data_IF_744068531702
#
_entry.id   IF_744068531702
#
_cell.length_a   1.000
_cell.length_b   1.000
_cell.length_c   1.000
_cell.angle_alpha   90.00
_cell.angle_beta   90.00
_cell.angle_gamma   90.00
#
_symmetry.space_group_name_H-M   'P 1'
#
loop_
_entity.id
_entity.type
_entity.pdbx_description
1 polymer ?
#
# COMPACT_ATOMS: atom_id res chain seq x y z
N UNK A 1 24.08 41.38 -45.56
CA UNK A 1 22.75 40.27 -46.02
C UNK A 1 23.14 39.14 -45.86
N UNK A 2 24.70 38.65 -45.90
CA UNK A 2 24.79 37.20 -46.67
C UNK A 2 25.52 36.85 -45.13
N UNK A 3 25.92 37.40 -44.09
CA UNK A 3 26.52 36.89 -43.29
C UNK A 3 25.71 37.02 -41.88
N UNK A 4 25.01 37.62 -41.88
CA UNK A 4 23.87 37.46 -40.55
C UNK A 4 22.64 36.68 -40.67
N UNK A 5 22.98 36.04 -42.13
CA UNK A 5 21.88 34.64 -41.92
C UNK A 5 22.68 33.08 -41.63
N UNK A 6 23.97 33.23 -41.82
CA UNK A 6 25.33 32.09 -41.34
C UNK A 6 25.43 32.05 -39.76
N UNK A 7 25.49 33.45 -38.79
CA UNK A 7 25.48 33.14 -37.61
C UNK A 7 23.86 32.91 -36.98
N UNK A 8 22.68 33.35 -37.37
CA UNK A 8 21.64 32.99 -37.10
C UNK A 8 21.43 31.67 -37.76
N UNK A 9 21.77 30.65 -38.31
CA UNK A 9 21.75 29.48 -38.89
C UNK A 9 22.76 28.76 -37.52
N UNK A 10 23.66 28.71 -37.37
CA UNK A 10 24.60 28.40 -36.70
C UNK A 10 24.10 28.70 -35.05
N UNK A 11 23.70 29.56 -34.58
CA UNK A 11 22.97 29.55 -33.55
C UNK A 11 21.53 28.74 -33.46
N UNK A 12 21.10 28.42 -34.13
CA UNK A 12 19.64 27.53 -34.58
C UNK A 12 20.02 25.93 -34.26
N UNK A 13 21.32 25.88 -35.00
CA UNK A 13 22.01 24.68 -34.37
C UNK A 13 22.77 24.50 -33.77
N UNK A 14 23.53 25.06 -32.50
CA UNK A 14 23.74 24.82 -31.69
C UNK A 14 22.53 24.77 -30.25
N UNK A 15 21.45 25.65 -30.17
CA UNK A 15 20.38 25.03 -29.64
C UNK A 15 19.47 24.39 -30.13
N UNK A 16 19.73 23.67 -31.02
CA UNK A 16 18.99 22.35 -31.50
C UNK A 16 19.65 21.19 -30.83
N UNK A 17 21.16 21.74 -30.96
CA UNK A 17 22.02 20.64 -30.78
C UNK A 17 21.97 20.18 -29.18
N UNK A 18 21.97 21.30 -28.22
CA UNK A 18 21.55 21.59 -26.85
C UNK A 18 20.13 21.04 -26.43
N UNK A 19 18.98 21.05 -27.32
CA UNK A 19 17.64 20.30 -26.97
C UNK A 19 17.83 18.74 -27.03
N UNK A 20 18.17 18.67 -27.91
CA UNK A 20 18.71 16.96 -28.33
C UNK A 20 19.56 16.08 -27.23
N UNK A 21 19.89 16.72 -26.58
CA UNK A 21 20.91 15.93 -25.44
C UNK A 21 20.25 15.60 -24.18
N UNK A 22 18.81 16.52 -23.95
CA UNK A 22 18.70 16.27 -22.81
C UNK A 22 17.35 15.26 -22.38
N UNK A 23 16.86 14.69 -23.18
CA UNK A 23 15.70 13.54 -23.30
C UNK A 23 16.08 11.97 -23.24
N UNK A 24 16.95 11.88 -22.38
CA UNK A 24 16.75 10.47 -22.03
C UNK A 24 15.81 10.22 -20.31
N UNK A 25 14.51 10.83 -20.30
CA UNK A 25 13.79 10.66 -19.61
C UNK A 25 13.64 8.77 -19.64
N UNK A 26 14.11 7.85 -18.58
CA UNK A 26 14.18 6.66 -18.29
C UNK A 26 13.24 6.67 -17.85
N UNK A 27 11.72 6.93 -18.07
CA UNK A 27 10.43 6.42 -17.61
C UNK A 27 10.53 5.24 -17.39
N UNK A 28 10.75 4.83 -16.25
CA UNK A 28 10.98 3.23 -15.68
C UNK A 28 9.39 3.02 -15.51
N UNK A 29 8.74 2.66 -16.87
CA UNK A 29 7.35 2.06 -16.72
C UNK A 29 7.75 0.72 -16.42
N UNK A 30 6.50 0.22 -14.52
CA UNK A 30 6.80 -1.26 -14.49
C UNK A 30 6.80 -2.37 -15.63
N UNK A 31 7.32 -2.89 -15.89
CA UNK A 31 7.51 -3.71 -16.94
C UNK A 31 7.45 -5.33 -16.48
N UNK A 32 6.17 -6.07 -16.54
CA UNK A 32 6.20 -7.67 -16.15
C UNK A 32 6.80 -8.23 -16.86
N UNK A 33 7.47 -9.04 -16.08
CA UNK A 33 8.01 -10.43 -16.33
C UNK A 33 8.06 -11.66 -16.30
N UNK A 34 8.08 -12.54 -17.17
CA UNK A 34 7.77 -14.32 -16.73
C UNK A 34 8.29 -14.43 -15.42
N UNK A 35 7.10 -15.12 -14.35
CA UNK A 35 7.70 -15.70 -13.31
C UNK A 35 7.59 -17.40 -13.81
N UNK A 36 8.90 -17.93 -13.67
CA UNK A 36 8.82 -18.91 -13.77
C UNK A 36 8.97 -19.94 -12.58
N UNK A 37 9.36 -19.68 -11.37
CA UNK A 37 9.46 -20.22 -10.56
C UNK A 37 9.02 -19.18 -9.05
N UNK A 38 7.43 -19.30 -9.00
CA UNK A 38 6.67 -18.76 -7.72
C UNK A 38 6.80 -20.00 -7.32
N UNK A 39 6.18 -19.29 -5.86
CA UNK A 39 5.87 -19.89 -4.69
C UNK A 39 4.43 -19.61 -4.12
N UNK A 40 3.97 -20.87 -3.40
CA UNK A 40 2.91 -20.60 -2.64
C UNK A 40 3.11 -20.16 -0.78
N UNK A 41 2.37 -19.20 -0.21
CA UNK A 41 2.34 -18.68 0.37
C UNK A 41 1.17 -19.88 1.55
N UNK A 42 1.37 -20.95 2.33
CA UNK A 42 1.05 -21.13 3.16
C UNK A 42 1.23 -21.02 4.99
N UNK A 43 -0.07 -20.72 5.66
CA UNK A 43 -0.17 -20.62 7.14
C UNK A 43 -1.28 -20.49 7.95
N UNK A 44 -1.45 -20.49 9.17
CA UNK A 44 -2.77 -19.97 9.72
C UNK A 44 -1.73 -18.44 10.29
N UNK A 45 -2.46 -17.55 10.53
CA UNK A 45 -2.39 -16.03 11.14
C UNK A 45 -3.51 -16.34 12.59
N UNK A 46 -2.45 -16.41 13.68
CA UNK A 46 -3.31 -16.14 15.20
C UNK A 46 -3.01 -14.78 15.43
N UNK A 47 -4.25 -15.06 16.29
CA UNK A 47 -4.12 -13.60 17.29
C UNK A 47 -3.65 -14.13 18.86
N UNK A 48 -2.98 -13.33 19.31
CA UNK A 48 -2.28 -13.38 20.67
C UNK A 48 -2.59 -12.35 21.27
N UNK A 49 -3.02 -13.17 22.72
CA UNK A 49 -3.11 -12.18 23.91
C UNK A 49 -4.71 -12.42 23.92
N UNK A 50 -5.17 -11.63 25.13
CA UNK A 50 -7.20 -11.33 25.48
C UNK A 50 -7.59 -10.30 24.08
N UNK A 51 -8.66 -11.07 23.40
CA UNK A 51 -9.27 -10.45 22.22
C UNK A 51 -9.89 -9.09 23.44
N UNK A 52 -9.61 -8.03 22.64
CA UNK A 52 -9.88 -6.61 23.66
C UNK A 52 -11.61 -6.66 23.66
N UNK A 53 -11.77 -5.95 24.66
CA UNK A 53 -13.71 -6.00 24.48
C UNK A 53 -14.33 -4.73 23.69
N UNK A 54 -15.12 -4.63 22.66
CA UNK A 54 -15.70 -3.84 21.76
C UNK A 54 -15.54 -2.18 22.29
N UNK A 55 -15.31 -1.57 21.52
CA UNK A 55 -14.97 0.20 21.85
C UNK A 55 -16.81 0.12 21.32
N UNK A 56 -16.95 1.00 22.07
CA UNK A 56 -18.84 1.91 22.45
C UNK A 56 -18.98 3.03 21.77
N UNK A 57 -19.55 3.21 20.66
CA UNK A 57 -19.98 4.48 20.57
C UNK A 57 -21.04 4.61 20.78
N UNK A 58 -21.73 5.81 21.53
CA UNK A 58 -22.70 6.52 21.20
C UNK A 58 -23.68 6.69 20.27
N UNK A 59 -24.14 6.92 19.49
CA UNK A 59 -24.83 7.49 18.57
C UNK A 59 -25.86 8.11 18.95
N UNK A 60 -26.47 7.91 20.19
CA UNK A 60 -28.07 8.66 20.67
C UNK A 60 -27.65 10.12 20.67
N UNK A 61 -26.79 10.27 20.30
CA UNK A 61 -26.34 12.28 20.55
C UNK A 61 -26.61 12.98 19.37
N UNK A 62 -27.71 12.31 18.51
CA UNK A 62 -28.43 12.85 17.07
C UNK A 62 -29.90 12.69 17.72
N UNK A 63 -30.39 13.70 16.83
CA UNK A 63 -31.62 13.91 17.58
C UNK A 63 -32.95 12.53 17.10
N UNK A 64 -32.53 11.46 16.73
CA UNK A 64 -33.47 10.40 16.53
C UNK A 64 -32.87 9.01 17.13
N UNK A 65 -33.33 9.39 18.53
CA UNK A 65 -33.19 8.17 19.25
C UNK A 65 -33.98 6.67 19.10
N UNK A 66 -34.87 6.90 18.50
CA UNK A 66 -35.52 5.27 17.92
C UNK A 66 -34.83 4.67 16.57
N UNK A 67 -34.54 5.71 15.18
CA UNK A 67 -34.05 5.46 14.37
C UNK A 67 -32.33 4.62 14.61
N UNK A 68 -31.84 5.38 15.13
CA UNK A 68 -30.51 5.14 15.92
C UNK A 68 -30.24 4.11 16.98
N UNK A 69 -31.20 3.80 17.22
CA UNK A 69 -30.88 2.64 18.26
C UNK A 69 -31.48 1.37 17.31
N UNK A 70 -32.14 1.34 16.63
CA UNK A 70 -33.02 0.21 16.05
C UNK A 70 -31.77 0.02 14.41
N UNK A 71 -30.82 0.94 13.94
CA UNK A 71 -29.26 0.89 13.12
C UNK A 71 -28.42 0.21 14.23
N UNK A 72 -28.19 -0.14 15.68
CA UNK A 72 -27.65 -0.24 16.38
C UNK A 72 -27.67 -1.64 17.26
N UNK A 73 -27.48 -1.16 18.72
CA UNK A 73 -27.38 -2.89 19.95
C UNK A 73 -28.87 -2.34 20.08
N UNK A 74 -29.64 -1.34 19.61
CA UNK A 74 -31.27 -1.46 20.20
C UNK A 74 -31.24 -0.29 21.50
N UNK A 75 -29.73 0.03 21.94
CA UNK A 75 -29.92 1.42 22.90
C UNK A 75 -29.49 1.89 22.22
N UNK A 76 -28.94 2.58 21.11
CA UNK A 76 -28.47 3.33 20.27
C UNK A 76 -26.49 3.57 20.97
N UNK A 77 -26.31 2.19 20.78
CA UNK A 77 -24.42 1.89 21.03
C UNK A 77 -24.25 0.92 20.01
N UNK A 78 -23.08 1.83 18.96
CA UNK A 78 -22.08 0.73 18.10
C UNK A 78 -21.12 0.40 18.61
N UNK A 79 -21.21 -0.71 18.57
CA UNK A 79 -19.74 -1.91 18.82
C UNK A 79 -18.71 -1.62 18.26
N UNK A 80 -17.70 -1.01 17.95
CA UNK A 80 -16.63 -1.49 17.23
C UNK A 80 -15.82 -2.87 17.34
N UNK A 81 -15.78 -3.87 17.24
CA UNK A 81 -14.83 -4.71 16.80
C UNK A 81 -13.54 -4.36 16.24
N UNK A 82 -12.25 -4.27 17.05
CA UNK A 82 -11.13 -3.74 16.24
C UNK A 82 -10.32 -5.17 15.88
N UNK A 83 -10.98 -6.65 16.34
CA UNK A 83 -10.20 -7.26 15.96
C UNK A 83 -10.96 -8.71 15.80
N UNK A 84 -11.46 -9.02 14.96
CA UNK A 84 -12.44 -10.56 14.62
C UNK A 84 -11.48 -11.42 14.54
N UNK A 85 -11.56 -12.44 15.70
CA UNK A 85 -11.18 -13.74 16.32
C UNK A 85 -12.25 -14.75 15.66
N UNK A 86 -11.68 -15.87 15.02
CA UNK A 86 -12.43 -16.97 14.97
C UNK A 86 -12.11 -18.53 15.64
N UNK A 87 -12.39 -18.95 15.50
CA UNK A 87 -12.06 -20.93 16.38
C UNK A 87 -10.99 -20.77 16.26
N UNK A 88 -10.40 -21.25 17.40
CA UNK A 88 -8.92 -21.42 18.10
C UNK A 88 -7.89 -20.83 17.64
N UNK A 89 -8.45 -19.23 17.61
CA UNK A 89 -7.35 -17.96 17.41
C UNK A 89 -7.07 -17.46 16.86
N UNK A 90 -8.02 -17.60 15.18
CA UNK A 90 -7.15 -17.33 14.22
C UNK A 90 -7.81 -15.90 13.93
N UNK A 91 -6.99 -15.14 13.60
CA UNK A 91 -7.37 -13.68 13.13
C UNK A 91 -8.18 -13.55 11.51
N UNK A 92 -8.92 -12.76 11.79
CA UNK A 92 -9.75 -12.76 10.08
C UNK A 92 -9.84 -11.27 9.51
N UNK A 93 -9.86 -11.24 8.42
CA UNK A 93 -9.71 -9.70 7.43
C UNK A 93 -8.21 -9.52 7.87
N UNK A 94 -7.48 -10.56 7.75
CA UNK A 94 -5.79 -9.71 7.49
C UNK A 94 -5.22 -9.34 5.92
N UNK A 95 -4.66 -8.37 5.84
CA UNK A 95 -3.92 -7.87 5.39
C UNK A 95 -2.22 -8.66 5.25
N UNK A 96 -1.76 -9.06 4.10
CA UNK A 96 -0.60 -9.53 4.20
C UNK A 96 0.36 -9.02 3.41
N UNK A 97 1.52 -8.08 3.54
CA UNK A 97 2.48 -7.02 2.62
C UNK A 97 3.69 -8.52 2.76
N UNK A 98 4.61 -8.60 1.22
CA UNK A 98 5.75 -9.37 1.24
C UNK A 98 6.72 -8.31 0.47
N UNK A 99 7.45 -8.66 1.67
CA UNK A 99 8.01 -6.88 0.94
C UNK A 99 9.56 -7.55 0.43
N UNK A 100 10.64 -6.93 -0.11
CA UNK A 100 11.98 -7.06 -0.84
C UNK A 100 11.65 -8.20 -1.88
N UNK A 101 10.84 -7.99 -2.56
CA UNK A 101 10.69 -8.76 -3.89
C UNK A 101 11.18 -8.20 -5.23
N UNK A 102 12.29 -8.72 -5.60
CA UNK A 102 12.78 -8.62 -6.48
C UNK A 102 12.26 -9.12 -8.20
N UNK A 103 12.42 -8.34 -9.32
CA UNK A 103 11.95 -8.62 -10.54
C UNK A 103 12.63 -10.20 -10.92
N UNK A 104 11.68 -11.17 -11.20
CA UNK A 104 11.72 -12.12 -12.35
C UNK A 104 12.98 -13.42 -11.08
N UNK A 105 12.96 -12.86 -9.94
CA UNK A 105 13.46 -13.84 -8.74
C UNK A 105 12.89 -14.46 -8.39
N UNK A 106 12.89 -16.41 -8.08
CA UNK A 106 12.53 -17.84 -7.66
C UNK A 106 12.03 -16.77 -6.40
N UNK A 107 10.58 -16.93 -5.85
CA UNK A 107 10.43 -16.75 -4.34
C UNK A 107 10.81 -17.92 -3.75
N UNK A 108 11.83 -16.70 -2.38
CA UNK A 108 12.02 -18.51 -1.71
C UNK A 108 11.22 -18.62 -0.99
N UNK A 109 11.03 -19.54 0.51
CA UNK A 109 9.73 -19.64 1.35
C UNK A 109 10.24 -18.57 2.28
N UNK A 110 9.29 -17.59 2.64
CA UNK A 110 9.71 -16.39 3.50
C UNK A 110 8.70 -16.65 4.57
N UNK A 111 9.29 -16.65 6.25
CA UNK A 111 9.15 -16.73 6.98
C UNK A 111 8.36 -15.83 7.73
N UNK A 112 7.06 -15.50 8.11
CA UNK A 112 5.94 -14.41 7.97
C UNK A 112 6.70 -13.49 9.20
N UNK A 113 7.17 -12.72 9.49
CA UNK A 113 7.41 -11.96 10.77
C UNK A 113 6.19 -11.47 11.46
N UNK A 114 5.88 -11.59 12.82
CA UNK A 114 4.63 -10.99 13.36
C UNK A 114 4.27 -9.75 12.89
N UNK A 115 3.19 -9.43 12.81
CA UNK A 115 2.80 -8.15 12.66
C UNK A 115 2.73 -7.05 13.99
N UNK A 116 3.81 -6.58 14.15
CA UNK A 116 4.64 -5.75 14.97
C UNK A 116 5.68 -5.93 15.63
N UNK A 117 6.74 -6.92 14.77
CA UNK A 117 8.04 -7.23 14.74
C UNK A 117 8.91 -6.29 14.26
N UNK A 118 7.84 -5.50 13.05
CA UNK A 118 8.95 -4.10 12.44
C UNK A 118 9.45 -2.81 13.25
N UNK A 119 10.62 -2.69 13.45
CA UNK A 119 11.41 -2.33 13.89
C UNK A 119 10.62 -0.46 13.52
N UNK A 120 10.89 0.63 14.44
CA UNK A 120 9.94 2.29 14.06
C UNK A 120 11.04 2.65 12.88
N UNK A 121 12.27 1.98 11.88
CA UNK A 121 13.20 2.63 11.49
C UNK A 121 12.59 2.60 9.63
N UNK A 122 11.70 3.44 9.62
CA UNK A 122 11.59 3.76 8.40
C UNK A 122 10.08 5.01 8.76
N UNK A 123 11.48 5.98 9.25
CA UNK A 123 10.87 7.34 9.26
C UNK A 123 11.66 7.76 7.97
N UNK A 124 11.34 7.80 6.48
CA UNK A 124 11.97 9.16 5.39
C UNK A 124 11.02 10.04 5.06
#
# INVERSE_FOLDING_TARGET
MRTESLTGLWMTVCVSAMMSLGQCENTWAYESGTVTDGAIVHGKITFKGTVPEPKEFKLHRYPDRAFCGELSDGNGHRLLREVNVGPEGGLKDVVIVVEDIQKGKPLKMYKVSRLGDSAPHLAI
#
